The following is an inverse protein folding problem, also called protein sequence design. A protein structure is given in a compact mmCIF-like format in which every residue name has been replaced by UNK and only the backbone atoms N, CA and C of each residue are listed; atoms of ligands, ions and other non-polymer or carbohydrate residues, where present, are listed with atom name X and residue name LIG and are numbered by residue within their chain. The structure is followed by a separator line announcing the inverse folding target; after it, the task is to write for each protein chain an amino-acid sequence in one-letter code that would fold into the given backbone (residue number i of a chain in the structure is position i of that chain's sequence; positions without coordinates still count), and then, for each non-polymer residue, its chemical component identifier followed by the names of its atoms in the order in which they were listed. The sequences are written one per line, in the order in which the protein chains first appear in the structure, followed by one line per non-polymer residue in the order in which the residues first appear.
data_IF_705080554429
#
_entry.id   IF_705080554429
#
_cell.length_a   1.000
_cell.length_b   1.000
_cell.length_c   1.000
_cell.angle_alpha   90.00
_cell.angle_beta   90.00
_cell.angle_gamma   90.00
#
_symmetry.space_group_name_H-M   'P 1'
#
loop_
_entity.id
_entity.type
_entity.pdbx_description
1 polymer ?
#
# COMPACT_ATOMS: atom_id res chain seq x y z
N UNK A 1 3.15 -25.20 -21.35
CA UNK A 1 1.67 -25.27 -21.17
C UNK A 1 1.69 -24.23 -19.48
N UNK A 2 2.09 -25.26 -18.56
CA UNK A 2 2.13 -25.06 -17.27
C UNK A 2 2.92 -23.38 -16.85
N UNK A 3 4.03 -23.53 -17.32
CA UNK A 3 4.39 -22.01 -17.80
C UNK A 3 3.97 -20.60 -17.79
N UNK A 4 2.92 -20.56 -18.53
CA UNK A 4 2.07 -20.17 -19.13
C UNK A 4 0.79 -19.43 -18.25
N UNK A 5 0.43 -20.66 -17.87
CA UNK A 5 -0.57 -20.77 -16.61
C UNK A 5 -0.33 -19.89 -15.31
N UNK A 6 0.80 -20.12 -14.44
CA UNK A 6 1.39 -19.42 -13.42
C UNK A 6 1.94 -18.07 -13.63
N UNK A 7 2.31 -17.19 -14.83
CA UNK A 7 2.74 -16.25 -15.62
C UNK A 7 1.47 -15.45 -15.05
N UNK A 8 0.38 -15.90 -16.00
CA UNK A 8 -0.92 -15.07 -15.79
C UNK A 8 -1.82 -14.74 -14.48
N UNK A 9 -1.02 -15.98 -13.12
CA UNK A 9 -1.91 -15.98 -12.15
C UNK A 9 -1.03 -14.94 -11.22
N UNK A 10 0.11 -14.57 -11.61
CA UNK A 10 1.04 -13.62 -10.41
C UNK A 10 0.64 -12.53 -10.77
N UNK A 11 0.08 -12.23 -12.56
CA UNK A 11 -0.11 -10.85 -13.79
C UNK A 11 -1.43 -10.39 -12.76
N UNK A 12 -2.49 -11.52 -12.04
CA UNK A 12 -3.82 -11.08 -11.84
C UNK A 12 -3.20 -10.54 -10.16
N UNK A 13 -2.85 -11.03 -9.42
CA UNK A 13 -2.52 -11.22 -7.94
C UNK A 13 -1.74 -9.84 -8.09
N UNK A 14 -0.55 -9.25 -9.01
CA UNK A 14 -0.02 -7.94 -8.76
C UNK A 14 -0.86 -6.85 -9.85
N UNK A 15 -2.02 -7.16 -10.36
CA UNK A 15 -2.06 -6.36 -10.51
C UNK A 15 -3.61 -5.96 -9.22
N UNK A 16 -4.29 -6.91 -8.89
CA UNK A 16 -4.89 -6.79 -7.36
C UNK A 16 -4.53 -5.84 -6.51
N UNK A 17 -3.07 -6.57 -5.94
CA UNK A 17 -2.44 -5.40 -5.03
C UNK A 17 -2.24 -4.10 -5.61
N UNK A 18 -1.98 -3.63 -7.07
CA UNK A 18 -1.60 -2.74 -7.10
C UNK A 18 -3.28 -1.58 -7.31
N UNK A 19 -4.58 -1.97 -7.57
CA UNK A 19 -5.12 -1.28 -7.57
C UNK A 19 -5.86 -1.46 -6.33
N UNK A 20 -5.34 -2.63 -5.50
CA UNK A 20 -5.84 -2.22 -4.02
C UNK A 20 -5.17 -1.03 -3.48
N UNK A 21 -3.84 -0.87 -3.62
CA UNK A 21 -3.47 0.55 -3.07
C UNK A 21 -3.85 1.56 -3.67
N UNK A 22 -4.33 1.78 -5.31
CA UNK A 22 -5.33 2.92 -5.69
C UNK A 22 -6.65 3.18 -4.63
N UNK A 23 -6.69 2.32 -4.69
CA UNK A 23 -8.08 2.02 -3.77
C UNK A 23 -7.94 2.69 -2.50
N UNK A 24 -7.17 2.14 -1.85
CA UNK A 24 -6.70 2.55 -0.44
C UNK A 24 -6.85 3.88 -0.39
N UNK A 25 -5.93 4.44 -1.29
CA UNK A 25 -5.81 6.14 -1.16
C UNK A 25 -6.92 7.27 -1.62
N UNK A 26 -8.21 6.28 -1.69
CA UNK A 26 -9.62 6.74 -2.40
C UNK A 26 -10.75 6.80 -1.48
N UNK A 27 -10.25 5.36 -0.71
CA UNK A 27 -11.03 4.68 0.13
C UNK A 27 -10.70 4.67 1.50
N UNK A 28 -11.03 5.06 2.65
CA UNK A 28 -10.00 4.28 3.68
C UNK A 28 -10.86 2.94 4.33
N UNK A 29 -10.56 2.13 3.96
CA UNK A 29 -10.32 0.83 4.16
C UNK A 29 -10.51 0.31 5.87
N UNK A 30 -11.64 0.07 6.27
CA UNK A 30 -10.84 -0.36 7.49
C UNK A 30 -10.38 -1.92 7.58
N UNK A 31 -9.96 -2.07 9.00
CA UNK A 31 -8.89 -3.21 9.12
C UNK A 31 -10.01 -4.64 8.62
N UNK A 32 -11.11 -4.47 9.48
CA UNK A 32 -12.46 -5.27 8.99
C UNK A 32 -12.52 -5.87 7.78
N UNK A 33 -11.86 -5.05 7.21
CA UNK A 33 -12.43 -5.14 5.46
C UNK A 33 -11.39 -6.41 4.82
N UNK A 34 -10.34 -6.75 5.30
CA UNK A 34 -9.47 -7.88 5.36
C UNK A 34 -9.69 -9.21 5.40
N UNK A 35 -10.97 -9.52 6.35
CA UNK A 35 -11.25 -10.42 6.83
C UNK A 35 -12.29 -11.25 5.31
N UNK A 36 -13.05 -10.04 4.60
CA UNK A 36 -13.45 -10.44 3.51
C UNK A 36 -12.22 -11.25 2.65
N UNK A 37 -11.37 -10.98 2.50
CA UNK A 37 -10.12 -11.12 2.18
C UNK A 37 -9.49 -13.26 2.35
N UNK A 38 -10.48 -13.33 3.34
CA UNK A 38 -10.38 -14.68 4.19
C UNK A 38 -11.43 -15.45 3.83
N UNK A 39 -13.07 -15.10 3.24
CA UNK A 39 -13.98 -15.76 2.95
C UNK A 39 -14.16 -16.55 2.08
N UNK A 40 -13.12 -16.73 1.16
CA UNK A 40 -13.10 -18.12 0.06
C UNK A 40 -12.27 -19.07 -0.08
N UNK A 41 -11.77 -19.07 1.78
CA UNK A 41 -11.08 -20.26 2.13
C UNK A 41 -11.71 -20.37 2.75
N UNK A 42 -12.87 -19.84 3.89
CA UNK A 42 -14.39 -20.67 4.90
C UNK A 42 -14.91 -21.92 3.34
N UNK A 43 -14.90 -21.47 2.04
CA UNK A 43 -15.81 -22.10 0.93
C UNK A 43 -14.69 -23.72 0.45
N UNK A 44 -13.64 -23.53 1.02
CA UNK A 44 -12.96 -24.56 0.28
C UNK A 44 -13.08 -26.13 0.90
N UNK A 45 -13.64 -26.22 1.92
CA UNK A 45 -14.55 -27.55 1.98
C UNK A 45 -15.38 -27.84 1.51
N UNK A 46 -16.18 -26.86 0.97
CA UNK A 46 -17.94 -27.33 0.14
C UNK A 46 -17.11 -27.55 -0.94
N UNK A 47 -16.35 -26.79 -1.76
CA UNK A 47 -16.44 -26.77 -3.36
C UNK A 47 -15.05 -27.57 -4.28
N UNK A 48 -14.63 -28.75 -3.44
CA UNK A 48 -13.26 -29.38 -4.13
C UNK A 48 -13.04 -29.40 -4.78
N UNK A 49 -13.75 -29.69 -6.33
CA UNK A 49 -13.24 -29.36 -7.63
C UNK A 49 -12.66 -27.83 -8.23
N UNK A 50 -13.51 -26.76 -7.12
CA UNK A 50 -12.57 -26.06 -7.51
C UNK A 50 -11.48 -25.07 -6.22
N UNK A 51 -10.97 -25.79 -5.74
CA UNK A 51 -10.29 -25.54 -4.85
C UNK A 51 -8.68 -24.53 -5.12
N UNK A 52 -8.21 -25.24 -6.16
CA UNK A 52 -7.50 -24.49 -6.75
C UNK A 52 -7.65 -22.62 -6.87
N UNK A 53 -8.91 -22.16 -7.71
CA UNK A 53 -9.54 -21.20 -8.32
C UNK A 53 -10.05 -20.36 -6.98
N UNK A 54 -10.31 -21.31 -6.09
CA UNK A 54 -10.95 -20.08 -4.56
C UNK A 54 -9.59 -20.15 -3.79
N UNK A 55 -8.81 -20.21 -4.17
CA UNK A 55 -6.94 -20.27 -3.64
C UNK A 55 -6.63 -19.04 -4.40
N UNK A 56 -6.85 -18.44 -5.35
CA UNK A 56 -6.39 -17.38 -6.16
C UNK A 56 -7.13 -16.17 -5.97
N UNK A 57 -8.65 -16.39 -5.72
CA UNK A 57 -9.69 -15.42 -5.69
C UNK A 57 -9.33 -15.00 -4.33
N UNK A 58 -9.21 -15.73 -3.13
CA UNK A 58 -8.72 -15.94 -1.92
C UNK A 58 -7.54 -15.03 -1.61
N UNK A 59 -6.27 -15.05 -2.68
CA UNK A 59 -4.94 -14.62 -2.97
C UNK A 59 -4.67 -13.15 -3.28
N UNK A 60 -6.24 -12.76 -4.16
CA UNK A 60 -6.19 -11.85 -5.60
C UNK A 60 -6.79 -10.77 -3.99
N UNK A 61 -7.72 -11.41 -3.81
CA UNK A 61 -8.92 -10.40 -2.41
C UNK A 61 -7.58 -9.89 -1.46
N UNK A 62 -7.04 -10.78 -0.94
CA UNK A 62 -5.79 -10.58 0.10
C UNK A 62 -5.10 -9.06 -0.11
N UNK A 63 -4.61 -9.65 -1.23
CA UNK A 63 -3.85 -8.76 -2.36
C UNK A 63 -4.51 -7.08 -2.64
N UNK A 64 -5.56 -7.03 -3.06
CA UNK A 64 -6.30 -5.96 -2.95
C UNK A 64 -6.74 -5.25 -1.89
N UNK A 65 -7.14 -6.05 -0.82
CA UNK A 65 -7.42 -5.34 0.53
C UNK A 65 -6.33 -5.36 1.49
N UNK A 66 -5.29 -6.39 1.30
CA UNK A 66 -3.78 -6.03 2.16
C UNK A 66 -3.15 -4.61 1.34
N UNK A 67 -3.08 -4.10 -0.18
CA UNK A 67 -2.63 -3.42 -0.60
C UNK A 67 -3.36 -1.51 -0.36
N UNK A 68 -4.77 -1.94 0.16
CA UNK A 68 -5.65 -0.86 0.68
C UNK A 68 -5.22 -0.50 2.04
N UNK A 69 -5.04 -1.68 2.59
CA UNK A 69 -4.39 -1.04 4.50
C UNK A 69 -2.94 -0.35 4.24
N UNK A 70 -2.32 -1.17 3.30
CA UNK A 70 -0.95 -0.42 2.94
C UNK A 70 -0.65 0.81 2.79
N UNK A 71 -1.48 1.38 2.15
CA UNK A 71 -1.37 2.80 1.77
C UNK A 71 -1.40 3.97 2.76
N UNK A 72 -2.78 3.74 4.19
CA UNK A 72 -2.74 4.99 4.97
C UNK A 72 -1.49 4.36 6.15
N UNK A 73 -1.17 2.98 6.20
CA UNK A 73 0.33 2.69 6.98
C UNK A 73 1.61 3.05 6.52
N UNK A 74 1.86 3.64 5.08
CA UNK A 74 2.88 4.38 4.48
C UNK A 74 2.73 5.44 4.69
N UNK A 75 1.60 6.21 5.05
CA UNK A 75 1.49 7.64 5.22
C UNK A 75 1.89 7.42 6.68
N UNK A 76 3.29 8.94 6.81
CA UNK A 76 3.39 8.81 8.10
C UNK A 76 2.90 10.36 8.38
N UNK A 77 2.81 10.29 9.53
CA UNK A 77 1.76 11.23 10.23
C UNK A 77 2.67 12.46 9.47
N UNK A 78 1.69 12.86 8.73
CA UNK A 78 1.99 14.89 8.16
C UNK A 78 1.40 16.00 9.15
N UNK A 79 2.49 15.99 10.13
CA UNK A 79 2.18 16.96 11.28
C UNK A 79 3.41 18.31 11.17
N UNK A 80 2.94 18.94 11.59
CA UNK A 80 3.87 20.27 11.74
C UNK A 80 5.30 20.61 11.34
N UNK A 81 5.50 19.09 12.50
CA UNK A 81 7.34 19.12 12.80
C UNK A 81 7.60 18.69 11.35
N UNK A 82 7.04 17.77 10.24
CA UNK A 82 7.55 17.44 9.06
C UNK A 82 7.74 18.49 8.32
N UNK A 83 8.17 18.67 7.05
CA UNK A 83 8.56 19.76 6.30
C UNK A 83 7.49 19.65 4.84
N UNK A 84 7.23 18.45 4.52
CA UNK A 84 5.86 17.62 3.97
C UNK A 84 4.76 18.68 4.38
N UNK A 85 4.58 18.83 5.69
CA UNK A 85 3.14 19.49 5.79
C UNK A 85 3.29 20.85 5.22
N UNK A 86 4.14 21.39 4.83
CA UNK A 86 3.80 22.57 4.15
C UNK A 86 4.29 22.54 2.85
N UNK A 87 4.12 21.45 2.05
CA UNK A 87 4.27 21.36 0.51
C UNK A 87 2.87 21.75 0.54
N UNK A 88 2.78 22.74 -0.56
CA UNK A 88 1.29 23.21 -1.46
C UNK A 88 0.52 24.13 -0.56
N UNK A 89 1.27 24.09 -0.10
CA UNK A 89 0.43 25.62 1.42
C UNK A 89 0.62 27.35 1.08
N UNK A 90 1.06 27.13 -0.28
CA UNK A 90 1.91 28.45 -0.37
C UNK A 90 2.88 29.36 0.16
N UNK A 91 3.20 30.51 0.89
CA UNK A 91 4.25 30.99 1.30
C UNK A 91 3.93 30.38 3.03
N UNK A 92 4.98 30.28 3.26
CA UNK A 92 4.64 30.04 4.99
C UNK A 92 6.37 31.06 5.63
N UNK A 93 6.00 30.87 6.61
CA UNK A 93 6.93 31.90 7.73
C UNK A 93 7.66 31.00 8.56
N UNK A 94 8.56 31.01 8.09
CA UNK A 94 9.76 29.99 8.98
C UNK A 94 10.90 30.47 10.03
N UNK A 95 10.34 30.68 11.10
CA UNK A 95 11.16 31.29 12.23
C UNK A 95 12.04 30.32 12.71
N UNK A 96 13.26 30.84 12.99
CA UNK A 96 14.51 29.80 13.60
C UNK A 96 15.26 30.78 14.25
N UNK A 97 16.77 30.16 15.04
CA UNK A 97 17.48 30.50 16.08
C UNK A 97 18.97 29.53 15.60
N UNK A 98 19.66 30.63 14.77
CA UNK A 98 21.19 30.21 14.61
C UNK A 98 21.78 29.97 15.67
N UNK A 99 21.72 28.33 16.11
CA UNK A 99 22.35 28.08 17.10
C UNK A 99 23.66 27.75 16.96
N UNK A 100 23.99 27.20 15.92
CA UNK A 100 25.49 26.71 15.34
C UNK A 100 25.73 27.26 14.25
N UNK A 101 27.48 27.79 13.66
CA UNK A 101 27.43 28.05 12.78
C UNK A 101 27.28 26.81 11.44
N UNK A 102 26.68 27.03 10.47
CA UNK A 102 26.77 25.90 9.13
C UNK A 102 28.03 25.42 9.17
N UNK A 103 27.91 23.97 8.94
CA UNK A 103 28.98 23.11 8.55
C UNK A 103 29.61 23.72 7.32
N UNK A 104 30.51 24.54 7.37
CA UNK A 104 30.84 24.82 5.80
C UNK A 104 31.66 23.73 5.09
N UNK A 105 31.08 22.72 4.96
CA UNK A 105 32.20 21.99 3.94
C UNK A 105 32.48 22.50 2.67
N UNK A 106 34.11 22.86 2.82
CA UNK A 106 34.59 23.40 1.66
C UNK A 106 34.53 22.16 0.78
N UNK A 107 33.12 21.96 -0.33
CA UNK A 107 33.73 21.66 -1.75
C UNK A 107 34.29 22.71 -2.39
N UNK A 108 35.78 22.94 -2.45
CA UNK A 108 36.78 23.89 -3.52
C UNK A 108 37.52 22.79 -4.10
N UNK A 109 37.17 22.59 -5.37
CA UNK A 109 37.74 21.60 -6.49
C UNK A 109 37.99 19.69 -6.10
#
# INVERSE_FOLDING_TARGET
MLINYLSMWLLYISCAWVAGIFLGSKVGLPLLALSLGLLPFLFIPLFHDSKKTLIVIGLCLLALLGGGLRFPSSLSQIDEHSLCFYNDKGTVEIQGMIIEEPDTRSRSC
#
